data_IF_241078392488
#
_entry.id   IF_241078392488
#
_cell.length_a   1.000
_cell.length_b   1.000
_cell.length_c   1.000
_cell.angle_alpha   90.00
_cell.angle_beta   90.00
_cell.angle_gamma   90.00
#
_symmetry.space_group_name_H-M   'P 1'
#
loop_
_entity.id
_entity.type
_entity.pdbx_description
1 polymer ?
#
# COMPACT_ATOMS: atom_id res chain seq x y z
N UNK A 1 22.28 -12.52 0.49
CA UNK A 1 20.89 -12.44 0.73
C UNK A 1 20.01 -12.95 -0.25
N UNK A 2 19.13 -14.00 -0.07
CA UNK A 2 18.01 -14.35 -0.97
C UNK A 2 16.98 -13.84 -0.20
N UNK A 3 15.81 -13.43 -1.13
CA UNK A 3 14.53 -12.96 -0.84
C UNK A 3 13.62 -13.60 -1.31
N UNK A 4 12.51 -14.52 -0.64
CA UNK A 4 11.31 -14.80 -1.35
C UNK A 4 10.26 -14.23 -1.00
N UNK A 5 8.96 -14.24 -1.46
CA UNK A 5 8.31 -13.01 -1.58
C UNK A 5 6.61 -13.79 -1.88
N UNK A 6 5.47 -13.69 -0.70
CA UNK A 6 4.45 -14.01 -1.37
C UNK A 6 3.60 -13.37 -0.79
N UNK A 7 1.93 -13.63 -1.37
CA UNK A 7 0.96 -12.89 -0.75
C UNK A 7 -0.35 -13.69 -0.21
N UNK A 8 -1.34 -12.79 0.29
CA UNK A 8 -2.46 -13.58 0.62
C UNK A 8 -3.82 -12.08 0.50
N UNK A 9 -4.78 -12.93 0.43
CA UNK A 9 -5.85 -11.75 -0.14
C UNK A 9 -6.01 -11.60 -1.46
N UNK A 10 -5.40 -11.99 -2.21
CA UNK A 10 -5.36 -11.20 -3.66
C UNK A 10 -6.75 -11.65 -4.24
N UNK A 11 -7.54 -10.53 -4.60
CA UNK A 11 -9.36 -10.97 -5.52
C UNK A 11 -8.50 -9.56 -6.65
N UNK A 12 -7.45 -9.46 -7.50
CA UNK A 12 -7.52 -8.80 -8.30
C UNK A 12 -7.53 -7.78 -8.49
N UNK A 13 -9.11 -7.39 -9.26
CA UNK A 13 -8.97 -6.04 -9.63
C UNK A 13 -10.45 -5.81 -8.70
N UNK A 14 -10.84 -6.50 -8.06
CA UNK A 14 -12.16 -6.81 -7.29
C UNK A 14 -11.77 -6.50 -5.76
N UNK A 15 -11.39 -5.20 -5.61
CA UNK A 15 -10.61 -5.27 -4.06
C UNK A 15 -11.99 -5.25 -2.98
N UNK A 16 -13.10 -4.89 -3.61
CA UNK A 16 -14.78 -4.93 -2.59
C UNK A 16 -15.16 -6.19 -1.73
N UNK A 17 -14.02 -7.55 -2.14
CA UNK A 17 -14.72 -8.79 -1.81
C UNK A 17 -14.40 -8.89 -0.07
N UNK A 18 -15.58 -8.78 0.71
CA UNK A 18 -15.93 -9.29 1.97
C UNK A 18 -15.33 -10.20 2.47
N UNK A 19 -14.83 -10.84 1.48
CA UNK A 19 -14.22 -12.41 1.93
C UNK A 19 -12.78 -12.20 1.93
N UNK A 20 -12.48 -11.58 1.62
CA UNK A 20 -10.89 -11.01 1.68
C UNK A 20 -10.69 -9.44 1.79
N UNK A 21 -11.44 -9.07 2.25
CA UNK A 21 -11.03 -7.23 3.23
C UNK A 21 -9.67 -6.76 3.42
N UNK A 22 -8.83 -7.76 3.46
CA UNK A 22 -7.32 -7.59 3.69
C UNK A 22 -6.63 -7.81 2.60
N UNK A 23 -5.48 -7.43 2.13
CA UNK A 23 -4.68 -7.97 1.14
C UNK A 23 -3.09 -7.70 2.04
N UNK A 24 -2.37 -9.12 2.37
CA UNK A 24 -0.80 -9.51 2.64
C UNK A 24 0.25 -9.78 1.74
N UNK A 25 0.92 -8.87 2.50
CA UNK A 25 2.87 -9.38 1.41
C UNK A 25 3.64 -10.17 2.92
N UNK A 26 4.18 -10.98 2.72
CA UNK A 26 5.29 -11.32 3.12
C UNK A 26 6.36 -11.63 2.55
N UNK A 27 7.79 -11.03 2.78
CA UNK A 27 8.96 -11.56 2.39
C UNK A 27 9.64 -11.59 3.66
N UNK A 28 10.11 -13.16 2.78
CA UNK A 28 11.50 -13.54 3.57
C UNK A 28 12.68 -13.59 3.45
N UNK A 29 13.80 -12.60 4.49
CA UNK A 29 15.02 -12.84 4.25
C UNK A 29 15.96 -13.79 4.94
N UNK A 30 16.47 -14.71 3.80
CA UNK A 30 17.48 -15.97 3.76
C UNK A 30 19.11 -15.25 3.78
N UNK A 31 19.94 -15.65 4.39
CA UNK A 31 21.24 -15.81 4.11
C UNK A 31 21.77 -16.77 2.95
N UNK A 32 21.22 -17.83 3.20
CA UNK A 32 21.31 -19.17 1.84
C UNK A 32 19.87 -19.22 0.82
N UNK A 33 20.47 -19.66 -0.11
CA UNK A 33 19.55 -20.05 -0.96
C UNK A 33 18.29 -21.26 -0.43
N UNK A 34 17.43 -20.87 -0.31
CA UNK A 34 16.45 -22.30 0.28
C UNK A 34 16.12 -23.21 -0.69
N UNK A 35 16.14 -22.76 -1.97
CA UNK A 35 15.14 -23.34 -2.85
C UNK A 35 16.60 -24.82 -3.39
N UNK A 36 17.77 -24.39 -3.10
CA UNK A 36 19.08 -25.57 -2.74
C UNK A 36 18.30 -26.73 -1.70
N UNK A 37 17.91 -26.60 -0.79
CA UNK A 37 17.41 -27.42 0.14
C UNK A 37 18.88 -28.59 0.70
N UNK A 38 19.83 -27.48 1.13
CA UNK A 38 21.01 -28.00 1.64
C UNK A 38 20.81 -29.22 2.30
N UNK A 39 19.73 -29.77 2.71
CA UNK A 39 19.82 -30.50 4.22
C UNK A 39 18.39 -31.94 3.53
N UNK A 40 17.39 -31.25 2.45
CA UNK A 40 16.54 -32.28 1.89
C UNK A 40 15.88 -32.34 2.72
N UNK A 41 15.28 -31.38 4.22
CA UNK A 41 14.47 -31.92 4.97
C UNK A 41 13.06 -31.78 4.12
N UNK A 42 12.81 -30.54 3.87
CA UNK A 42 11.58 -30.69 3.44
C UNK A 42 11.15 -31.33 1.98
N UNK A 43 11.84 -31.42 1.22
CA UNK A 43 11.74 -32.45 0.19
C UNK A 43 11.40 -33.50 0.53
N UNK A 44 12.42 -34.05 1.38
CA UNK A 44 11.98 -35.48 1.78
C UNK A 44 10.27 -35.89 2.75
N UNK A 45 10.28 -34.26 3.81
CA UNK A 45 8.87 -34.68 4.28
C UNK A 45 7.88 -34.74 3.08
N UNK A 46 8.05 -34.22 2.34
CA UNK A 46 6.87 -33.87 0.94
C UNK A 46 6.93 -35.05 0.03
N UNK A 47 7.98 -35.86 0.13
CA UNK A 47 8.36 -37.23 -0.22
C UNK A 47 7.48 -38.09 0.19
N UNK A 48 7.92 -38.05 1.56
CA UNK A 48 6.91 -38.92 2.38
C UNK A 48 6.01 -39.19 2.64
N UNK A 49 4.84 -37.89 2.34
CA UNK A 49 3.57 -37.39 2.79
C UNK A 49 2.88 -37.76 0.86
N UNK A 50 4.08 -37.85 -0.03
CA UNK A 50 3.05 -38.28 -1.58
C UNK A 50 2.96 -37.13 -2.20
N UNK A 51 3.49 -35.54 -1.66
CA UNK A 51 3.03 -34.19 -2.17
C UNK A 51 4.22 -33.75 -3.19
N UNK A 52 3.74 -32.98 -3.95
CA UNK A 52 4.62 -32.19 -4.64
C UNK A 52 5.28 -31.06 -4.82
N UNK A 53 4.68 -30.25 -3.54
CA UNK A 53 4.42 -29.07 -2.84
C UNK A 53 3.53 -28.85 -1.78
N UNK A 54 4.63 -27.91 -0.70
CA UNK A 54 3.34 -27.62 0.38
C UNK A 54 2.48 -26.69 0.30
N UNK A 55 1.40 -26.32 0.18
CA UNK A 55 0.33 -25.21 -0.54
C UNK A 55 -0.50 -24.86 1.11
N UNK A 56 -0.21 -24.08 2.08
CA UNK A 56 -0.65 -24.02 3.52
C UNK A 56 -1.69 -24.43 3.31
N UNK A 57 -2.96 -23.41 2.60
CA UNK A 57 -4.40 -23.20 2.38
C UNK A 57 -4.99 -24.77 2.07
N UNK A 58 -4.53 -25.58 1.74
CA UNK A 58 -4.44 -26.81 0.72
C UNK A 58 -4.28 -28.05 1.53
N UNK A 59 -3.65 -27.77 2.42
CA UNK A 59 -2.84 -28.74 3.12
C UNK A 59 -2.42 -28.73 4.78
N UNK A 60 -3.70 -28.29 5.43
CA UNK A 60 -3.86 -27.70 6.89
C UNK A 60 -3.31 -28.97 7.57
N UNK A 61 -3.90 -29.99 7.32
CA UNK A 61 -3.56 -31.59 8.43
C UNK A 61 -2.01 -31.60 8.45
N UNK A 62 -1.36 -30.86 7.56
CA UNK A 62 0.24 -31.13 7.45
C UNK A 62 1.02 -29.83 7.93
N UNK A 63 0.24 -29.24 8.21
CA UNK A 63 0.75 -27.80 8.83
C UNK A 63 1.72 -28.06 10.20
N UNK A 64 1.47 -28.86 11.14
CA UNK A 64 1.76 -28.95 12.28
C UNK A 64 3.48 -29.85 12.22
N UNK A 65 3.43 -30.70 11.11
CA UNK A 65 4.82 -30.83 10.70
C UNK A 65 5.54 -30.55 10.09
N UNK A 66 4.68 -30.02 9.45
CA UNK A 66 5.75 -28.43 8.25
C UNK A 66 6.49 -27.41 8.95
N UNK A 67 5.70 -27.30 10.33
CA UNK A 67 6.22 -26.11 11.22
C UNK A 67 7.29 -26.57 11.32
N UNK A 68 7.36 -27.58 12.00
CA UNK A 68 8.57 -27.77 13.14
C UNK A 68 9.48 -27.79 12.36
N UNK A 69 9.78 -28.56 11.04
CA UNK A 69 10.61 -28.36 10.02
C UNK A 69 11.21 -27.09 9.22
N UNK A 70 9.83 -26.24 9.08
CA UNK A 70 10.06 -24.96 8.58
C UNK A 70 10.87 -24.16 9.67
N UNK A 71 10.69 -23.85 10.65
CA UNK A 71 11.18 -23.23 12.17
C UNK A 71 12.43 -23.76 12.17
N UNK A 72 12.56 -24.89 11.76
CA UNK A 72 14.37 -25.08 11.79
C UNK A 72 15.04 -25.04 10.81
N UNK A 73 14.35 -25.11 9.56
CA UNK A 73 14.89 -24.51 8.56
C UNK A 73 15.47 -22.63 8.58
N UNK A 74 14.31 -21.69 8.97
CA UNK A 74 14.56 -20.62 9.44
C UNK A 74 15.60 -20.20 10.39
N UNK A 75 15.83 -20.96 11.58
CA UNK A 75 16.42 -21.05 12.48
C UNK A 75 18.39 -21.09 12.27
N UNK A 76 18.46 -21.83 11.24
CA UNK A 76 19.34 -22.08 11.04
C UNK A 76 20.04 -21.43 9.89
N UNK A 77 19.41 -20.78 8.80
CA UNK A 77 19.40 -20.06 8.00
C UNK A 77 19.76 -18.39 8.55
N UNK A 78 19.29 -18.08 10.07
CA UNK A 78 19.23 -16.89 10.57
C UNK A 78 18.18 -16.04 9.76
N UNK A 79 16.85 -16.49 9.63
CA UNK A 79 15.81 -15.90 8.46
C UNK A 79 15.42 -14.61 9.49
N UNK A 80 14.77 -13.42 8.59
CA UNK A 80 13.89 -12.19 9.11
C UNK A 80 13.08 -12.56 8.15
N UNK A 81 11.89 -11.21 8.60
CA UNK A 81 10.72 -10.99 7.79
C UNK A 81 10.49 -9.65 7.27
N UNK A 82 9.89 -9.51 6.09
CA UNK A 82 9.18 -8.08 6.13
C UNK A 82 7.74 -8.44 6.06
N UNK A 83 6.69 -7.55 6.56
CA UNK A 83 5.45 -8.20 6.48
C UNK A 83 4.74 -6.72 5.86
N UNK A 84 3.68 -6.66 5.16
CA UNK A 84 3.09 -5.97 4.85
C UNK A 84 1.07 -5.89 4.96
N UNK A 85 -0.29 -5.05 5.17
CA UNK A 85 -0.99 -5.71 5.42
C UNK A 85 -1.68 -4.64 5.33
N UNK A 86 -2.64 -4.52 4.10
CA UNK A 86 -3.56 -3.11 2.99
C UNK A 86 -5.01 -3.86 3.49
N UNK A 87 -5.55 -3.19 4.52
CA UNK A 87 -7.32 -2.95 4.25
C UNK A 87 -7.46 -2.11 2.52
N UNK A 88 -8.08 -2.91 2.05
CA UNK A 88 -8.73 -2.80 1.03
C UNK A 88 -9.80 -1.93 0.55
N UNK A 89 -10.74 -1.48 1.93
CA UNK A 89 -11.49 -0.48 1.91
C UNK A 89 -11.02 0.82 2.24
N UNK A 90 -9.78 1.05 2.96
CA UNK A 90 -8.92 2.56 3.75
C UNK A 90 -8.60 2.33 2.16
N UNK A 91 -7.57 1.82 1.29
CA UNK A 91 -6.99 1.67 0.27
C UNK A 91 -7.88 2.52 -0.93
N UNK A 92 -9.40 1.88 -0.89
CA UNK A 92 -9.69 2.67 -2.09
C UNK A 92 -10.34 4.29 -1.45
N UNK A 93 -10.52 4.61 -0.21
CA UNK A 93 -10.60 5.88 0.52
C UNK A 93 -9.01 6.50 -0.32
N UNK A 94 -8.56 5.85 0.21
CA UNK A 94 -7.11 6.65 -0.29
C UNK A 94 -6.61 6.77 -1.45
N UNK A 95 -7.58 6.55 -2.18
CA UNK A 95 -7.45 7.01 -3.95
C UNK A 95 -8.72 7.50 -4.66
N UNK A 96 -9.45 7.79 -3.66
CA UNK A 96 -10.76 8.45 -4.18
C UNK A 96 -10.00 9.54 -3.06
N UNK A 97 -9.83 10.13 -2.07
CA UNK A 97 -9.26 11.66 -1.53
C UNK A 97 -8.48 11.71 -2.35
N UNK A 98 -7.48 11.03 -2.93
CA UNK A 98 -5.98 11.29 -3.50
C UNK A 98 -6.87 12.11 -5.28
N UNK A 99 -7.49 11.08 -5.79
CA UNK A 99 -8.16 11.66 -7.25
C UNK A 99 -9.06 13.18 -6.95
N UNK A 100 -9.28 13.14 -5.45
CA UNK A 100 -10.23 14.90 -5.74
C UNK A 100 -9.83 15.48 -4.76
N UNK A 101 -8.50 15.37 -4.25
CA UNK A 101 -7.85 16.49 -3.45
C UNK A 101 -6.25 16.57 -3.79
N UNK A 102 -5.63 16.24 -5.12
CA UNK A 102 -5.03 16.75 -6.10
C UNK A 102 -5.02 17.81 -6.68
N UNK A 103 -4.38 18.61 -6.08
CA UNK A 103 -4.99 20.27 -6.38
C UNK A 103 -3.81 21.13 -7.82
N UNK A 104 -2.90 19.82 -8.80
CA UNK A 104 -2.73 19.95 -9.58
C UNK A 104 -3.58 18.73 -10.84
N UNK A 105 -4.59 18.22 -10.59
CA UNK A 105 -5.62 17.72 -11.69
C UNK A 105 -7.02 18.28 -11.33
N UNK A 106 -6.97 18.95 -9.86
CA UNK A 106 -8.53 19.27 -9.34
C UNK A 106 -8.52 20.88 -9.30
N UNK A 107 -9.27 21.43 -9.92
CA UNK A 107 -9.19 22.93 -9.81
C UNK A 107 -9.49 23.02 -8.28
N UNK A 108 -10.84 22.58 -7.77
CA UNK A 108 -11.61 22.42 -6.79
C UNK A 108 -10.47 22.38 -5.23
N UNK A 109 -9.80 22.06 -5.44
CA UNK A 109 -8.91 21.20 -4.64
C UNK A 109 -7.88 22.40 -4.05
N UNK A 110 -7.55 22.67 -2.56
CA UNK A 110 -6.99 23.64 -2.30
C UNK A 110 -5.39 23.41 -1.91
N UNK A 111 -4.67 23.65 -2.55
CA UNK A 111 -3.00 23.37 -2.51
C UNK A 111 -2.27 23.24 -1.22
N UNK A 112 -2.75 24.07 -0.27
CA UNK A 112 -2.96 23.78 1.51
C UNK A 112 -2.77 21.91 2.09
N UNK A 113 -3.66 21.65 1.62
CA UNK A 113 -3.93 20.47 1.61
C UNK A 113 -3.01 19.41 1.64
N UNK A 114 -2.38 19.50 0.57
CA UNK A 114 -0.96 18.74 -0.02
C UNK A 114 0.41 19.20 0.70
N UNK A 115 0.22 20.32 1.06
CA UNK A 115 1.66 20.82 1.42
C UNK A 115 1.74 20.37 3.13
N UNK A 116 0.72 20.93 4.01
CA UNK A 116 0.72 20.09 5.23
C UNK A 116 -0.57 18.44 5.51
N UNK A 117 1.12 18.18 5.88
CA UNK A 117 0.92 16.64 6.62
C UNK A 117 -0.33 16.56 7.31
N UNK A 118 -0.21 17.25 8.21
CA UNK A 118 -1.32 17.24 9.51
C UNK A 118 -2.89 17.63 8.76
N UNK A 119 -3.07 18.61 8.25
CA UNK A 119 -4.00 18.91 7.31
C UNK A 119 -4.71 18.51 6.48
N UNK A 120 -3.98 17.72 5.61
CA UNK A 120 -4.32 16.51 4.99
C UNK A 120 -4.77 15.07 5.97
N UNK A 121 -4.11 14.68 6.69
CA UNK A 121 -4.37 13.33 7.44
C UNK A 121 -5.65 14.12 8.38
N UNK A 122 -6.12 14.95 9.13
CA UNK A 122 -7.22 15.48 9.78
C UNK A 122 -8.74 15.37 8.62
N UNK A 123 -8.58 16.26 7.30
CA UNK A 123 -9.04 16.22 5.97
C UNK A 123 -9.67 14.85 5.66
N UNK A 124 -8.70 13.76 5.05
CA UNK A 124 -8.70 12.63 5.37
C UNK A 124 -9.63 12.03 5.93
N UNK A 125 -9.48 12.12 7.68
CA UNK A 125 -9.92 11.21 8.67
C UNK A 125 -11.58 11.69 8.51
N UNK A 126 -12.04 13.19 8.30
CA UNK A 126 -13.48 13.64 8.30
C UNK A 126 -14.03 13.26 7.09
N UNK A 127 -13.24 12.74 6.01
CA UNK A 127 -13.63 12.68 4.86
C UNK A 127 -14.44 10.94 4.55
N UNK A 128 -13.17 9.99 5.59
CA UNK A 128 -13.68 9.00 5.34
C UNK A 128 -14.41 8.16 6.35
N UNK A 129 -14.96 9.55 7.51
CA UNK A 129 -16.40 9.29 8.69
C UNK A 129 -17.22 9.28 8.06
N UNK A 130 -17.45 9.77 7.41
CA UNK A 130 -19.24 10.32 6.70
C UNK A 130 -19.45 9.07 5.72
N UNK A 131 -18.45 8.25 5.00
CA UNK A 131 -18.68 7.90 3.39
C UNK A 131 -18.72 5.95 4.14
N UNK A 132 -19.82 5.24 3.26
CA UNK A 132 -19.61 4.46 3.50
C UNK A 132 -18.47 3.64 2.81
N UNK A 133 -18.15 2.29 2.94
CA UNK A 133 -17.26 2.11 2.05
C UNK A 133 -17.76 1.54 0.81
N UNK A 134 -18.78 1.17 0.44
CA UNK A 134 -19.56 0.95 -0.86
C UNK A 134 -19.13 2.40 -1.53
N UNK A 135 -19.11 3.53 -1.12
CA UNK A 135 -19.04 4.66 -1.90
C UNK A 135 -17.35 4.77 -2.67
N UNK A 136 -16.57 4.32 -1.91
CA UNK A 136 -14.53 4.26 -2.50
C UNK A 136 -14.60 2.76 -3.12
N UNK A 137 -15.32 2.03 -2.67
CA UNK A 137 -15.52 0.73 -3.39
C UNK A 137 -16.00 1.28 -4.95
N UNK A 138 -16.90 1.47 -5.81
CA UNK A 138 -17.41 2.38 -6.83
C UNK A 138 -16.74 2.95 -6.99
N UNK A 139 -16.22 4.20 -6.67
CA UNK A 139 -15.04 5.04 -6.90
C UNK A 139 -14.08 3.85 -7.84
N UNK A 140 -13.62 3.40 -6.79
CA UNK A 140 -11.86 2.21 -7.06
C UNK A 140 -12.52 1.51 -8.54
N UNK A 141 -13.48 0.41 -8.60
CA UNK A 141 -14.01 -0.09 -9.70
C UNK A 141 -14.10 0.48 -11.01
N UNK A 142 -15.43 1.52 -10.83
CA UNK A 142 -15.75 2.21 -11.64
C UNK A 142 -15.03 3.87 -12.47
N UNK A 143 -14.10 4.15 -11.53
CA UNK A 143 -13.50 4.95 -12.43
C UNK A 143 -12.34 4.60 -12.19
N UNK A 144 -11.53 4.38 -11.34
CA UNK A 144 -9.73 4.04 -11.84
C UNK A 144 -9.54 2.20 -12.58
N UNK A 145 -10.31 1.76 -12.30
CA UNK A 145 -10.65 0.36 -12.96
C UNK A 145 -11.23 0.48 -14.45
N UNK A 146 -12.30 1.49 -14.40
CA UNK A 146 -12.90 1.41 -15.90
C UNK A 146 -12.67 1.30 -17.25
N UNK A 147 -13.55 0.50 -18.12
CA UNK A 147 -12.79 0.30 -19.13
C UNK A 147 -12.88 1.32 -20.04
N UNK A 148 -13.93 2.49 -19.84
CA UNK A 148 -13.53 3.88 -20.80
C UNK A 148 -13.72 5.01 -20.12
N UNK A 149 -13.59 6.13 -20.59
CA UNK A 149 -13.26 6.75 -19.92
C UNK A 149 -14.96 7.51 -19.66
N UNK A 150 -15.55 7.70 -20.51
CA UNK A 150 -17.29 8.20 -20.64
C UNK A 150 -17.85 7.81 -19.27
N UNK A 151 -17.30 6.63 -19.08
CA UNK A 151 -17.71 5.71 -17.58
C UNK A 151 -17.17 6.38 -16.83
N UNK A 152 -16.22 6.46 -16.83
CA UNK A 152 -15.57 6.71 -15.76
C UNK A 152 -16.02 7.93 -15.39
N UNK A 153 -16.17 9.05 -16.22
CA UNK A 153 -16.73 10.20 -15.82
C UNK A 153 -17.71 10.52 -14.94
N UNK A 154 -18.87 9.44 -15.87
CA UNK A 154 -20.04 9.18 -15.18
C UNK A 154 -20.35 8.85 -14.10
N UNK A 155 -19.33 7.62 -13.68
CA UNK A 155 -19.77 7.46 -11.77
C UNK A 155 -18.86 8.11 -10.90
N UNK A 156 -17.89 8.99 -11.25
CA UNK A 156 -17.14 9.96 -10.86
C UNK A 156 -18.28 11.35 -10.57
N UNK A 157 -19.50 11.33 -11.14
CA UNK A 157 -20.09 12.34 -11.45
C UNK A 157 -21.45 11.67 -9.86
N UNK A 158 -21.48 10.49 -10.26
CA UNK A 158 -22.37 9.87 -8.74
C UNK A 158 -22.07 9.75 -7.93
N UNK A 159 -20.59 9.47 -7.51
CA UNK A 159 -19.75 9.26 -6.64
C UNK A 159 -19.64 10.72 -5.96
N UNK A 160 -19.21 11.82 -6.34
CA UNK A 160 -19.51 13.35 -6.37
C UNK A 160 -20.69 13.24 -5.04
N UNK A 161 -21.65 13.41 -5.91
CA UNK A 161 -23.02 13.47 -5.29
C UNK A 161 -23.66 13.23 -4.07
N UNK A 162 -23.00 11.63 -4.36
CA UNK A 162 -23.30 10.83 -2.96
C UNK A 162 -22.17 11.20 -1.90
N UNK A 163 -21.44 11.74 -2.06
CA UNK A 163 -20.21 12.70 -1.25
C UNK A 163 -21.18 13.91 -0.85
N UNK A 164 -21.52 14.80 -1.38
CA UNK A 164 -22.34 16.01 -1.25
C UNK A 164 -23.73 15.91 -0.39
N UNK A 165 -24.53 14.52 -0.57
CA UNK A 165 -25.64 14.29 0.18
C UNK A 165 -24.80 13.44 1.53
N UNK A 166 -23.57 13.45 2.30
CA UNK A 166 -23.20 13.28 3.45
C UNK A 166 -22.59 14.08 3.78
N UNK A 167 -22.19 14.96 3.55
CA UNK A 167 -21.12 16.25 3.61
C UNK A 167 -21.89 17.15 5.34
N UNK A 168 -22.89 17.08 5.62
CA UNK A 168 -23.79 17.68 6.47
C UNK A 168 -23.57 16.87 7.77
N UNK A 169 -23.07 15.59 7.78
CA UNK A 169 -22.68 14.77 8.71
C UNK A 169 -21.14 15.24 9.54
N UNK A 170 -20.39 16.40 8.79
CA UNK A 170 -19.47 16.65 9.27
C UNK A 170 -20.08 18.11 10.10
N UNK A 171 -19.09 18.18 11.64
CA UNK A 171 -19.92 19.36 12.51
C UNK A 171 -18.59 20.48 11.94
N UNK A 172 -17.10 20.26 11.45
CA UNK A 172 -16.41 21.46 11.28
C UNK A 172 -17.01 22.30 9.65
N UNK A 173 -17.36 23.51 9.97
CA UNK A 173 -17.84 24.03 8.75
C UNK A 173 -16.61 24.17 7.66
N UNK A 174 -15.51 24.18 7.94
CA UNK A 174 -14.18 24.77 7.30
C UNK A 174 -13.67 22.98 6.65
N UNK A 175 -13.90 22.10 7.12
CA UNK A 175 -14.18 20.68 6.32
C UNK A 175 -15.16 20.46 5.74
N UNK A 176 -16.19 21.04 6.19
CA UNK A 176 -17.39 21.12 4.87
C UNK A 176 -16.67 21.58 3.51
N UNK A 177 -16.43 22.85 3.38
CA UNK A 177 -16.48 23.79 2.66
C UNK A 177 -15.23 23.37 1.53
N UNK A 178 -14.08 23.02 2.76
CA UNK A 178 -12.75 22.18 1.81
C UNK A 178 -13.23 21.10 0.83
N UNK A 179 -14.25 20.19 1.64
CA UNK A 179 -14.63 19.12 0.74
C UNK A 179 -15.61 19.55 -0.31
N UNK A 180 -16.67 19.94 -0.09
CA UNK A 180 -17.04 21.17 -1.33
C UNK A 180 -16.46 21.24 -2.31
N UNK A 181 -15.93 22.15 -2.00
CA UNK A 181 -15.33 22.96 -3.10
C UNK A 181 -14.36 21.78 -4.06
N UNK A 182 -13.45 20.78 -3.58
CA UNK A 182 -13.06 19.82 -3.96
C UNK A 182 -13.81 19.07 -5.33
N UNK A 183 -15.41 18.58 -4.38
CA UNK A 183 -15.89 17.68 -5.19
C UNK A 183 -16.58 18.26 -6.26
N UNK A 184 -17.16 19.47 -6.18
CA UNK A 184 -17.41 20.42 -7.40
C UNK A 184 -16.72 21.03 -8.32
N UNK A 185 -15.21 20.86 -8.01
CA UNK A 185 -14.35 20.95 -8.76
C UNK A 185 -13.94 19.72 -9.70
N UNK A 186 -14.31 18.83 -9.02
CA UNK A 186 -14.31 17.41 -9.66
C UNK A 186 -15.90 17.16 -10.41
N UNK A 187 -16.19 17.46 -10.34
CA UNK A 187 -17.92 17.49 -11.15
C UNK A 187 -17.78 18.16 -12.42
N UNK A 188 -17.23 19.59 -12.16
CA UNK A 188 -17.02 20.47 -13.04
C UNK A 188 -15.56 20.10 -14.29
N UNK A 189 -14.66 19.82 -13.64
CA UNK A 189 -13.53 19.75 -14.42
C UNK A 189 -12.78 18.26 -14.50
N UNK A 190 -13.99 17.68 -14.63
CA UNK A 190 -13.82 16.34 -14.74
C UNK A 190 -12.78 15.83 -15.70
N UNK A 191 -12.22 16.59 -16.46
CA UNK A 191 -11.22 16.48 -17.99
C UNK A 191 -9.78 16.45 -17.87
N UNK A 192 -9.82 17.58 -16.33
CA UNK A 192 -8.58 17.99 -15.87
C UNK A 192 -7.87 16.12 -14.89
N UNK A 193 -9.17 15.37 -14.23
CA UNK A 193 -8.93 14.76 -13.46
C UNK A 193 -8.54 13.33 -14.20
N UNK A 194 -7.15 13.16 -13.63
CA UNK A 194 -5.91 11.87 -14.49
C UNK A 194 -7.37 10.00 -13.33
N UNK A 195 -8.42 10.46 -14.32
CA UNK A 195 -9.19 8.98 -13.87
C UNK A 195 -8.96 8.05 -14.47
N UNK A 196 -8.29 7.94 -15.50
CA UNK A 196 -8.29 7.28 -16.61
C UNK A 196 -6.85 6.54 -17.59
N UNK A 197 -6.53 5.59 -16.84
CA UNK A 197 -5.32 5.12 -17.42
C UNK A 197 -5.60 4.79 -18.72
N UNK A 198 -5.13 4.91 -19.91
CA UNK A 198 -5.66 4.43 -21.02
C UNK A 198 -5.17 2.77 -21.26
N UNK A 199 -3.86 2.13 -20.69
CA UNK A 199 -3.43 1.56 -20.75
C UNK A 199 -3.74 0.28 -19.39
N UNK A 200 -4.17 -0.83 -19.70
CA UNK A 200 -4.71 -1.73 -18.78
C UNK A 200 -3.12 -1.76 -17.62
N UNK A 201 -2.22 -2.11 -18.03
CA UNK A 201 -1.51 -2.36 -17.46
C UNK A 201 -1.31 -1.34 -16.29
N UNK A 202 -1.16 0.38 -16.66
CA UNK A 202 -1.53 1.14 -15.47
C UNK A 202 -2.41 1.83 -14.87
N UNK A 203 -3.64 0.57 -14.82
CA UNK A 203 -4.58 0.67 -13.94
C UNK A 203 -4.23 -0.27 -12.98
N UNK A 204 -3.34 -1.40 -12.75
CA UNK A 204 -3.25 -2.41 -12.10
C UNK A 204 -2.35 -1.59 -10.56
N UNK A 205 -1.49 -0.56 -11.28
CA UNK A 205 -1.05 0.12 -10.02
C UNK A 205 -1.24 0.64 -9.02
N UNK A 206 -2.73 0.94 -9.52
CA UNK A 206 -3.53 0.88 -7.71
C UNK A 206 -4.13 -0.02 -7.14
N UNK A 207 -3.00 -1.84 -7.88
CA UNK A 207 -3.59 -2.57 -6.67
C UNK A 207 -2.74 -2.84 -5.22
N UNK A 208 -3.22 -3.68 -4.38
CA UNK A 208 -2.54 -3.75 -3.45
C UNK A 208 -1.29 -3.97 -3.43
N UNK A 209 -0.65 -4.97 -4.35
CA UNK A 209 0.28 -5.81 -4.59
C UNK A 209 1.22 -4.51 -4.85
N UNK A 210 0.96 -3.49 -6.09
CA UNK A 210 2.12 -2.44 -6.04
C UNK A 210 2.07 -1.82 -4.82
N UNK A 211 1.00 -1.24 -4.15
CA UNK A 211 1.20 -0.41 -3.06
C UNK A 211 2.35 -0.82 -2.27
N UNK A 212 1.90 -2.12 -1.44
CA UNK A 212 3.38 -2.81 -0.64
C UNK A 212 4.43 -3.20 -1.68
N UNK A 213 4.57 -3.58 -2.63
CA UNK A 213 6.18 -4.12 -3.22
C UNK A 213 6.96 -2.58 -3.03
N UNK A 214 6.59 -1.53 -3.58
CA UNK A 214 7.02 -0.75 -3.76
C UNK A 214 8.10 -0.64 -1.99
N UNK A 215 7.42 0.14 -0.87
CA UNK A 215 8.16 -0.26 0.28
C UNK A 215 8.97 -1.28 0.32
N UNK A 216 8.61 -2.51 -0.06
CA UNK A 216 9.35 -3.41 0.46
C UNK A 216 10.51 -4.04 -0.02
N UNK A 217 10.65 -3.38 -1.08
CA UNK A 217 11.99 -2.83 -1.84
C UNK A 217 12.68 -2.07 -1.16
N UNK A 218 12.15 -1.16 -0.85
CA UNK A 218 12.83 0.07 -0.01
C UNK A 218 13.80 -0.79 1.55
N UNK A 219 12.53 -1.63 2.05
CA UNK A 219 12.93 -1.96 3.37
C UNK A 219 14.48 -3.52 2.86
N UNK A 220 14.22 -3.71 1.66
CA UNK A 220 15.32 -5.10 1.58
C UNK A 220 16.48 -4.26 1.06
N UNK A 221 15.86 -3.17 0.67
CA UNK A 221 17.54 -2.12 0.54
C UNK A 221 17.80 -1.63 1.99
N UNK A 222 17.38 -1.17 2.74
CA UNK A 222 17.68 -0.72 3.86
C UNK A 222 18.04 -2.34 4.55
N UNK A 223 17.25 -3.27 4.71
CA UNK A 223 18.14 -4.11 5.60
C UNK A 223 19.46 -4.97 5.28
N UNK A 224 19.26 -5.24 3.96
CA UNK A 224 20.77 -5.13 3.08
C UNK A 224 21.98 -3.93 3.28
N UNK A 225 21.73 -2.86 3.38
CA UNK A 225 22.30 -1.90 4.01
C UNK A 225 22.84 -1.88 5.22
N UNK A 226 22.21 -2.06 6.14
CA UNK A 226 22.66 -2.09 7.53
C UNK A 226 23.37 -3.23 7.87
N UNK A 227 22.79 -4.23 7.42
CA UNK A 227 23.51 -5.82 7.49
C UNK A 227 24.95 -5.74 6.70
N UNK A 228 25.19 -5.01 5.81
CA UNK A 228 26.58 -5.42 4.81
C UNK A 228 26.15 -6.53 4.21
N UNK A 229 25.21 -6.84 3.70
CA UNK A 229 24.77 -8.21 3.17
C UNK A 229 24.60 -7.85 1.27
N UNK A 230 24.91 -8.41 0.68
CA UNK A 230 24.67 -8.54 -1.13
C UNK A 230 23.41 -9.10 -1.49
N UNK A 231 22.21 -8.58 -1.90
CA UNK A 231 20.78 -8.97 -2.31
C UNK A 231 21.69 -9.93 -3.86
N UNK A 232 21.38 -11.03 -3.76
CA UNK A 232 21.80 -12.32 -4.72
C UNK A 232 20.49 -12.68 -5.37
N UNK A 233 19.27 -12.48 -4.75
CA UNK A 233 18.06 -12.81 -5.81
C UNK A 233 16.62 -12.17 -4.86
N UNK A 234 15.71 -11.98 -5.54
CA UNK A 234 14.16 -11.64 -4.93
C UNK A 234 13.62 -12.23 -6.00
N UNK A 235 13.22 -13.58 -5.31
CA UNK A 235 11.80 -14.46 -5.96
C UNK A 235 10.87 -14.26 -5.64
N UNK A 236 9.92 -13.97 -6.42
CA UNK A 236 8.22 -13.56 -6.19
C UNK A 236 7.59 -14.75 -6.60
N UNK A 237 6.47 -15.33 -5.93
CA UNK A 237 5.85 -16.26 -6.24
C UNK A 237 4.98 -15.73 -7.91
N UNK A 238 4.67 -16.68 -8.87
CA UNK A 238 4.39 -16.48 -9.88
C UNK A 238 2.88 -15.67 -9.78
N UNK A 239 2.72 -14.37 -10.61
CA UNK A 239 1.06 -13.41 -10.78
C UNK A 239 0.97 -13.11 -11.79
N UNK A 240 0.48 -14.31 -12.59
CA UNK A 240 0.06 -14.15 -14.45
C UNK A 240 0.09 -12.71 -14.50
N UNK A 241 -1.06 -12.22 -14.04
CA UNK A 241 -1.49 -10.94 -14.34
C UNK A 241 -0.73 -9.61 -14.31
N UNK A 242 -0.22 -9.62 -13.29
CA UNK A 242 0.79 -8.26 -12.88
C UNK A 242 2.24 -8.32 -13.03
N UNK A 243 2.44 -10.11 -13.55
CA UNK A 243 3.98 -10.16 -13.67
C UNK A 243 4.67 -9.19 -14.22
N UNK A 244 4.13 -8.62 -15.00
CA UNK A 244 4.86 -7.69 -16.32
C UNK A 244 5.25 -6.12 -15.04
N UNK A 245 4.25 -5.91 -14.61
CA UNK A 245 4.51 -4.27 -13.77
C UNK A 245 4.98 -4.68 -12.98
N UNK A 246 5.29 -5.76 -12.06
CA UNK A 246 6.32 -6.19 -11.04
C UNK A 246 7.80 -6.18 -11.28
N UNK A 247 7.98 -6.48 -12.69
CA UNK A 247 9.26 -6.51 -13.23
C UNK A 247 9.96 -4.86 -14.01
N UNK A 248 8.57 -4.40 -14.48
CA UNK A 248 9.40 -2.68 -14.63
C UNK A 248 8.99 -2.42 -13.08
N UNK A 249 8.45 -2.20 -12.37
CA UNK A 249 8.18 -0.97 -10.99
C UNK A 249 9.77 -1.93 -9.82
N UNK A 250 10.41 -3.14 -10.16
CA UNK A 250 11.23 -3.72 -10.18
C UNK A 250 12.97 -2.36 -10.50
N UNK A 251 12.50 -2.47 -11.86
CA UNK A 251 13.72 -2.07 -12.89
C UNK A 251 13.95 -0.71 -12.68
N UNK A 252 12.48 -0.07 -12.52
CA UNK A 252 12.64 1.46 -12.69
C UNK A 252 13.16 2.20 -10.75
N UNK A 253 12.95 0.86 -9.62
CA UNK A 253 13.50 0.94 -8.66
C UNK A 253 15.06 0.85 -8.73
N UNK A 254 15.60 -0.50 -9.33
CA UNK A 254 16.96 -0.63 -9.12
C UNK A 254 17.21 0.42 -10.20
N UNK A 255 17.55 1.00 -11.18
CA UNK A 255 17.89 2.01 -12.11
C UNK A 255 17.84 3.41 -11.18
N UNK A 256 16.30 3.93 -10.30
CA UNK A 256 16.85 4.82 -9.40
C UNK A 256 17.35 4.63 -8.28
N UNK A 257 18.10 3.49 -8.07
CA UNK A 257 19.09 3.00 -6.77
C UNK A 257 20.46 3.67 -6.96
N UNK A 258 20.59 3.31 -8.38
CA UNK A 258 21.57 3.62 -9.54
C UNK A 258 22.11 4.87 -8.67
N UNK A 259 21.79 6.05 -8.50
CA UNK A 259 21.59 7.03 -8.17
C UNK A 259 22.18 7.63 -6.83
N UNK A 260 22.45 6.53 -6.14
CA UNK A 260 23.24 6.10 -4.98
C UNK A 260 22.46 7.18 -3.40
N UNK A 261 21.59 7.71 -3.98
CA UNK A 261 20.57 8.64 -2.76
C UNK A 261 19.04 7.95 -2.54
N UNK A 262 18.62 8.03 -1.48
CA UNK A 262 17.22 7.61 -1.33
C UNK A 262 16.12 8.71 -2.29
N UNK A 263 15.17 7.88 -2.12
CA UNK A 263 13.98 9.12 -2.71
C UNK A 263 13.35 9.79 -1.40
N UNK A 264 13.34 11.26 -1.78
CA UNK A 264 13.00 11.72 -0.45
C UNK A 264 11.50 11.96 -0.97
N UNK A 265 10.27 11.60 0.04
CA UNK A 265 9.09 11.83 -0.09
C UNK A 265 8.20 13.25 0.88
N UNK A 266 9.69 13.73 1.16
CA UNK A 266 9.15 15.07 2.02
C UNK A 266 8.32 14.36 3.52
N UNK A 267 7.36 15.01 3.65
CA UNK A 267 7.01 14.78 5.21
C UNK A 267 6.69 13.10 5.16
N UNK A 268 6.52 12.34 4.31
CA UNK A 268 6.49 11.01 3.99
C UNK A 268 7.19 10.45 3.89
N UNK A 269 8.68 10.75 4.71
CA UNK A 269 9.74 9.64 4.66
C UNK A 269 10.84 9.87 3.83
N UNK A 270 11.30 8.81 3.05
CA UNK A 270 12.30 7.73 2.38
C UNK A 270 11.88 6.87 1.69
N UNK A 271 12.40 6.38 0.42
CA UNK A 271 12.56 5.45 0.28
C UNK A 271 14.18 4.94 -0.54
N UNK A 272 14.51 3.98 0.06
CA UNK A 272 15.87 3.15 -0.05
C UNK A 272 15.87 2.01 -1.41
N UNK A 273 16.68 2.51 -2.24
CA UNK A 273 17.29 1.49 -3.53
C UNK A 273 18.04 1.11 -3.69
N UNK A 274 19.23 1.59 -3.17
CA UNK A 274 20.35 2.41 -3.07
C UNK A 274 21.46 0.42 -3.09
N UNK A 275 20.35 -0.46 -2.81
CA UNK A 275 20.89 -1.47 -2.42
C UNK A 275 20.24 -2.58 -3.68
N UNK A 276 19.43 -2.09 -4.11
CA UNK A 276 18.79 -2.90 -5.07
C UNK A 276 19.44 -3.53 -6.22
N UNK A 277 19.95 -4.76 -7.09
CA UNK A 277 20.84 -5.20 -7.92
C UNK A 277 19.96 -5.29 -9.38
N UNK A 278 20.30 -4.71 -9.99
CA UNK A 278 19.36 -4.79 -11.26
C UNK A 278 18.63 -6.12 -12.45
N UNK A 279 19.34 -7.10 -11.70
CA UNK A 279 19.20 -8.18 -12.66
C UNK A 279 19.03 -9.45 -11.34
N UNK A 280 18.33 -9.11 -10.56
CA UNK A 280 17.87 -10.28 -9.26
C UNK A 280 17.16 -10.12 -8.90
N UNK A 281 15.66 -9.88 -10.03
CA UNK A 281 14.30 -10.10 -9.33
C UNK A 281 13.60 -11.62 -10.66
N UNK A 282 13.51 -12.63 -9.99
CA UNK A 282 12.74 -13.71 -10.69
C UNK A 282 11.68 -13.73 -10.03
N UNK A 283 10.21 -14.30 -11.08
CA UNK A 283 9.21 -14.61 -10.87
C UNK A 283 9.31 -16.40 -10.91
N UNK A 284 8.62 -17.08 -10.17
CA UNK A 284 8.82 -18.63 -10.08
C UNK A 284 7.73 -19.02 -9.53
N UNK A 285 7.15 -20.58 -10.29
CA UNK A 285 5.85 -21.29 -9.51
C UNK A 285 6.40 -21.74 -8.84
N UNK A 286 5.69 -21.89 -7.53
CA UNK A 286 5.93 -21.80 -6.23
C UNK A 286 6.12 -23.20 -6.06
N UNK A 287 5.99 -23.93 -7.03
CA UNK A 287 6.56 -25.70 -7.30
C UNK A 287 7.98 -25.93 -7.60
N UNK A 288 8.50 -24.91 -8.14
CA UNK A 288 9.88 -24.67 -8.02
C UNK A 288 10.81 -23.94 -7.41
N UNK A 289 10.44 -23.73 -6.33
CA UNK A 289 10.82 -22.97 -4.92
C UNK A 289 10.44 -23.51 -3.66
N UNK A 290 10.96 -23.75 -3.04
CA UNK A 290 10.74 -24.01 -1.97
C UNK A 290 11.23 -23.16 -0.54
N UNK A 291 11.53 -21.54 -0.88
CA UNK A 291 11.61 -20.33 -0.36
C UNK A 291 10.59 -19.72 -0.44
N UNK A 292 9.85 -20.16 -1.63
CA UNK A 292 8.43 -19.34 -1.61
C UNK A 292 7.29 -20.22 -0.97
N UNK A 293 7.73 -21.86 -1.46
CA UNK A 293 6.29 -22.53 -0.05
C UNK A 293 7.12 -22.11 1.60
N UNK A 294 7.76 -22.08 1.95
CA UNK A 294 8.07 -21.50 3.40
C UNK A 294 7.28 -20.18 3.79
N UNK A 295 7.58 -19.86 2.70
CA UNK A 295 6.72 -17.96 2.78
C UNK A 295 5.47 -18.44 2.42
N UNK A 296 4.59 -18.50 2.02
CA UNK A 296 3.65 -19.48 1.97
C UNK A 296 3.19 -19.63 3.47
N UNK A 297 3.68 -20.73 3.87
CA UNK A 297 3.47 -21.02 5.43
C UNK A 297 3.66 -20.07 6.29
N UNK A 298 4.16 -19.88 6.38
CA UNK A 298 4.28 -18.56 7.37
C UNK A 298 3.47 -17.13 7.00
N UNK A 299 3.01 -16.98 5.82
CA UNK A 299 2.19 -16.13 5.59
C UNK A 299 0.96 -16.76 6.27
N UNK A 300 0.80 -17.80 5.90
CA UNK A 300 -1.05 -18.49 5.90
C UNK A 300 -0.96 -18.35 7.47
N UNK A 301 0.26 -19.22 8.59
CA UNK A 301 0.08 -19.12 9.88
C UNK A 301 0.08 -17.68 10.43
N UNK A 302 0.68 -16.42 10.13
CA UNK A 302 0.08 -14.66 10.41
C UNK A 302 -1.23 -14.76 10.37
N UNK A 303 -1.59 -15.26 9.14
CA UNK A 303 -2.99 -14.32 8.94
C UNK A 303 -3.79 -15.07 9.51
N UNK A 304 -4.25 -16.30 9.36
CA UNK A 304 -5.35 -17.60 10.08
C UNK A 304 -5.19 -17.34 11.59
N UNK A 305 -3.86 -17.86 12.04
CA UNK A 305 -3.94 -18.38 13.50
C UNK A 305 -4.05 -16.79 13.90
N UNK A 306 -3.87 -15.68 13.95
CA UNK A 306 -4.39 -14.70 14.83
C UNK A 306 -5.49 -14.55 14.96
N UNK A 307 -6.63 -14.95 14.01
CA UNK A 307 -8.01 -14.83 14.29
C UNK A 307 -9.05 -16.41 14.94
N UNK A 308 -7.65 -17.26 15.10
CA UNK A 308 -8.10 -18.17 15.75
C UNK A 308 -7.63 -18.70 17.60
N UNK A 309 -6.66 -18.51 17.75
CA UNK A 309 -6.90 -18.89 19.12
C UNK A 309 -6.13 -20.07 19.15
N UNK A 310 -6.07 -21.30 18.43
CA UNK A 310 -6.03 -22.79 18.78
C UNK A 310 -4.45 -23.10 17.91
N UNK A 311 -3.73 -22.60 18.25
CA UNK A 311 -2.28 -22.84 18.00
C UNK A 311 -2.01 -24.42 18.34
N UNK A 312 -1.54 -25.05 17.84
CA UNK A 312 -0.96 -26.28 17.89
C UNK A 312 0.34 -26.16 18.25
N UNK A 313 1.31 -26.74 19.08
CA UNK A 313 2.60 -26.47 19.62
C UNK A 313 3.56 -25.97 18.74
N UNK A 314 3.81 -26.56 17.18
CA UNK A 314 5.05 -26.63 16.76
C UNK A 314 4.41 -25.17 16.00
N UNK A 315 3.08 -25.01 15.29
CA UNK A 315 2.58 -23.22 14.37
C UNK A 315 2.58 -21.97 15.73
N UNK A 316 2.90 -22.92 16.69
CA UNK A 316 2.69 -21.44 17.95
C UNK A 316 4.57 -20.78 18.03
N UNK A 317 5.07 -21.86 17.84
CA UNK A 317 6.62 -21.65 17.86
C UNK A 317 6.65 -21.10 16.89
N UNK A 318 6.43 -21.33 15.69
CA UNK A 318 7.09 -20.62 13.97
C UNK A 318 6.16 -18.79 14.28
N UNK A 319 4.80 -19.20 14.45
CA UNK A 319 4.15 -17.81 14.59
C UNK A 319 5.32 -16.84 15.67
N UNK A 320 5.73 -17.35 16.50
CA UNK A 320 6.26 -16.46 17.61
C UNK A 320 7.85 -16.30 17.04
N UNK A 321 8.71 -16.89 16.16
CA UNK A 321 9.84 -16.84 15.44
C UNK A 321 9.22 -15.85 14.31
N UNK A 322 8.32 -16.15 13.89
CA UNK A 322 8.17 -14.46 12.81
C UNK A 322 7.71 -13.43 13.01
N UNK A 323 6.91 -13.45 14.13
CA UNK A 323 6.55 -12.25 14.45
C UNK A 323 7.81 -11.31 15.35
N UNK A 324 8.96 -12.33 16.26
CA UNK A 324 10.39 -11.81 16.66
C UNK A 324 10.94 -11.50 15.72
N UNK A 325 10.99 -11.73 14.99
CA UNK A 325 11.98 -11.21 13.35
C UNK A 325 11.92 -11.00 12.33
N UNK A 326 11.11 -10.16 12.67
CA UNK A 326 10.04 -8.93 11.48
C UNK A 326 11.83 -7.43 12.12
N UNK A 327 11.85 -7.38 10.58
CA UNK A 327 13.04 -6.15 10.18
C UNK A 327 12.08 -4.89 9.96
N UNK A 328 11.01 -4.95 9.65
CA UNK A 328 10.14 -3.90 9.22
C UNK A 328 9.14 -4.20 8.97
N UNK A 329 8.13 -3.62 8.89
CA UNK A 329 6.53 -3.06 8.31
C UNK A 329 5.75 -2.22 7.72
N UNK A 330 4.70 -2.80 6.90
CA UNK A 330 4.14 -1.45 6.36
C UNK A 330 3.06 -1.84 6.58
N UNK A 331 2.01 -1.03 7.47
CA UNK A 331 0.51 -1.44 7.56
C UNK A 331 -0.07 0.00 6.93
N UNK A 332 -0.89 -0.46 5.94
CA UNK A 332 -2.03 0.40 5.09
C UNK A 332 -3.36 0.42 5.67
N UNK A 333 -3.85 1.30 6.97
CA UNK A 333 -5.34 0.72 7.34
C UNK A 333 -5.74 1.97 8.40
N UNK A 334 -7.14 2.03 8.62
CA UNK A 334 -7.60 3.50 9.24
C UNK A 334 -6.80 3.63 10.88
N UNK A 335 -6.17 2.30 11.49
CA UNK A 335 -5.64 2.48 12.58
C UNK A 335 -3.91 3.29 12.81
N UNK A 336 -3.56 3.22 11.44
CA UNK A 336 -1.82 3.76 11.25
C UNK A 336 -2.50 5.16 11.44
N UNK A 337 -3.77 5.92 10.47
CA UNK A 337 -4.38 7.10 10.19
C UNK A 337 -4.20 7.32 11.14
N UNK A 338 -5.07 6.84 12.10
CA UNK A 338 -4.95 7.55 13.83
C UNK A 338 -4.19 7.66 14.89
N UNK A 339 -3.28 6.60 14.48
CA UNK A 339 -1.89 6.64 15.66
C UNK A 339 -1.34 7.96 14.66
N UNK A 340 -1.03 8.58 13.38
CA UNK A 340 -0.40 9.62 12.98
C UNK A 340 -1.02 10.64 13.76
N UNK A 341 -2.20 10.81 13.12
CA UNK A 341 -2.65 11.98 13.91
C UNK A 341 -2.77 12.19 15.51
N UNK A 342 -2.63 11.22 16.19
CA UNK A 342 -2.25 11.56 17.46
C UNK A 342 -0.69 11.79 17.39
N UNK A 343 0.11 11.25 16.65
CA UNK A 343 1.32 11.69 17.03
C UNK A 343 1.59 13.35 16.67
N UNK A 344 1.05 13.74 15.39
CA UNK A 344 0.84 14.79 14.96
C UNK A 344 0.27 15.86 16.23
N UNK A 345 -1.35 15.58 16.78
CA UNK A 345 -1.45 16.24 17.84
C UNK A 345 -0.69 16.32 19.25
N UNK A 346 0.12 15.46 19.19
CA UNK A 346 1.41 15.12 20.60
C UNK A 346 2.25 16.38 20.10
N UNK A 347 2.83 16.80 19.11
CA UNK A 347 3.47 17.64 18.34
C UNK A 347 3.62 18.61 18.68
N UNK A 348 1.91 19.46 18.02
CA UNK A 348 1.48 20.67 17.73
C UNK A 348 1.61 21.08 19.13
N UNK A 349 0.96 20.43 20.65
CA UNK A 349 0.54 20.66 22.03
C UNK A 349 2.04 21.09 22.73
N UNK A 350 3.09 20.03 22.35
CA UNK A 350 4.49 19.91 22.91
C UNK A 350 5.11 21.66 21.80
N UNK A 351 4.97 21.71 20.63
CA UNK A 351 5.48 23.28 20.12
C UNK A 351 5.30 24.16 20.81
N UNK A 352 5.87 25.10 20.95
CA UNK A 352 5.92 26.34 21.22
C UNK A 352 5.77 27.62 20.46
N UNK A 353 4.35 28.02 20.23
CA UNK A 353 4.42 28.46 18.57
C UNK A 353 4.45 30.41 19.23
N UNK A 354 5.79 31.03 18.82
CA UNK A 354 5.68 32.33 19.25
C UNK A 354 4.23 33.43 18.65
N UNK A 355 3.66 34.16 18.88
CA UNK A 355 2.51 35.32 18.36
C UNK A 355 3.11 35.74 16.73
N UNK A 356 5.05 35.44 17.04
CA UNK A 356 5.09 35.91 15.37
C UNK A 356 4.90 34.97 14.80
N UNK A 357 4.92 33.83 14.65
CA UNK A 357 5.35 32.69 13.71
C UNK A 357 3.48 32.36 13.46
N UNK A 358 2.54 32.31 14.23
CA UNK A 358 1.56 32.40 14.28
C UNK A 358 0.76 33.48 12.94
N UNK A 359 1.29 35.39 13.45
CA UNK A 359 1.04 35.70 11.71
C UNK A 359 1.81 35.89 11.19
N UNK A 360 2.71 34.89 10.15
CA UNK A 360 3.48 34.80 9.59
C UNK A 360 2.67 32.65 8.65
N UNK A 361 2.69 32.91 9.91
CA UNK A 361 1.42 31.58 9.25
C UNK A 361 -0.36 31.55 8.64
N UNK A 362 -0.73 32.77 9.81
CA UNK A 362 -1.72 33.39 9.09
C UNK A 362 -1.61 34.30 7.29
N UNK A 363 -0.50 34.99 7.44
CA UNK A 363 -0.41 35.19 6.02
C UNK A 363 -0.31 34.87 5.04
N UNK A 364 0.48 33.57 4.87
CA UNK A 364 0.78 32.39 4.44
C UNK A 364 -0.70 31.50 3.68
N UNK A 365 -1.34 31.18 4.90
CA UNK A 365 -2.78 30.49 4.66
C UNK A 365 -3.62 31.77 3.72
N UNK A 366 -3.93 33.87 4.05
CA UNK A 366 -4.39 34.37 3.27
C UNK A 366 -4.13 34.33 2.26
N UNK A 367 -2.37 34.08 1.65
CA UNK A 367 -2.37 34.21 0.33
C UNK A 367 -2.90 33.03 -0.27
N UNK A 368 -2.54 31.86 0.05
CA UNK A 368 -3.12 30.20 -0.28
C UNK A 368 -4.54 30.23 -0.71
N UNK A 369 -5.54 31.08 0.11
CA UNK A 369 -6.73 30.85 -0.14
C UNK A 369 -7.06 32.24 -1.26
N UNK A 370 -6.38 33.08 -1.42
CA UNK A 370 -6.44 34.76 -2.35
C UNK A 370 -5.86 34.06 -4.03
N UNK A 371 -4.92 33.17 -4.27
CA UNK A 371 -4.67 32.18 -5.13
C UNK A 371 -5.04 31.24 -5.71
N UNK A 372 -6.10 30.30 -4.52
CA UNK A 372 -6.87 29.27 -4.81
C UNK A 372 -8.29 30.02 -5.56
N UNK A 373 -8.65 31.13 -5.13
CA UNK A 373 -10.27 31.76 -5.30
C UNK A 373 -9.61 32.31 -6.95
N UNK A 374 -8.52 33.03 -6.60
CA UNK A 374 -7.69 33.60 -8.19
C UNK A 374 -8.10 32.78 -9.24
N UNK A 375 -7.09 31.26 -9.09
CA UNK A 375 -7.70 30.34 -9.81
C UNK A 375 -8.90 29.67 -10.55
N UNK A 376 -9.80 29.51 -9.28
CA UNK A 376 -11.16 29.50 -9.46
C UNK A 376 -12.04 30.28 -10.52
N UNK A 377 -11.84 31.51 -10.07
CA UNK A 377 -12.74 32.52 -10.99
C UNK A 377 -11.35 32.63 -12.41
N UNK A 378 -10.69 32.34 -12.40
CA UNK A 378 -10.01 32.77 -14.17
C UNK A 378 -10.27 31.12 -14.83
N UNK A 379 -10.55 30.06 -14.20
CA UNK A 379 -11.25 29.24 -15.12
C UNK A 379 -12.53 29.41 -15.66
N UNK A 380 -13.17 29.68 -14.46
CA UNK A 380 -14.84 30.03 -14.40
C UNK A 380 -14.87 31.20 -16.31
N UNK A 381 -14.69 32.46 -16.06
CA UNK A 381 -14.27 32.84 -17.11
C UNK A 381 -14.27 32.37 -18.12
N UNK A 382 -12.94 32.08 -18.42
CA UNK A 382 -12.68 30.99 -19.68
C UNK A 382 -13.50 30.03 -20.17
N UNK A 383 -14.25 28.94 -19.28
CA UNK A 383 -14.92 28.13 -19.63
C UNK A 383 -16.70 28.96 -20.01
N UNK A 384 -16.66 30.21 -19.60
CA UNK A 384 -18.30 30.97 -20.07
C UNK A 384 -17.76 31.22 -21.53
N UNK A 385 -16.47 32.00 -22.04
CA UNK A 385 -16.24 32.31 -23.25
C UNK A 385 -16.35 31.59 -24.15
N UNK A 386 -16.05 29.98 -23.73
CA UNK A 386 -16.13 28.89 -25.13
C UNK A 386 -17.36 28.29 -25.03
N UNK A 387 -18.46 28.45 -24.19
CA UNK A 387 -19.76 28.14 -24.79
C UNK A 387 -20.75 29.47 -25.30
#
# INVERSE_FOLDING_TARGET
MFVYIDESGNTGQNIGDKNHPIFYHLALFSKYNLDLDLNGSLKNFLKSRNKKELHAAESPGLLEDASSIILKILEENNAYFYYAEIDKSYLAFAKLFDSLFDNEENIGARRSIYQFRYLRLMLFWNFISILDDDVAFLFYKNCLMANSLIQAKEYLKAVCKRILSEIYKLRDARSRQIIEDAVNGAKFCNDEISLFEKEKQNRWRHLPHIVSFVPMLSAISRYSKKNKLKVHKIIHDEQEQIQRLLIDIYKNSAEYGLKGIPLNLRENGSLDFTRIPENCFEIKDSKTSFGTQITDVCLYILTHEMSNFNFSPNRFKLYDYITTHFVDYFLFNKKVLLKELALCNTKLMNTNISPEDIEKGEKIVEQMEKDFYNRLYSNKVQNSEMK
#
